data_IF_307652482070
#
_entry.id   IF_307652482070
#
_cell.length_a   1.000
_cell.length_b   1.000
_cell.length_c   1.000
_cell.angle_alpha   90.00
_cell.angle_beta   90.00
_cell.angle_gamma   90.00
#
_symmetry.space_group_name_H-M   'P 1'
#
loop_
_entity.id
_entity.type
_entity.pdbx_description
1 polymer ?
#
# COMPACT_ATOMS: atom_id res chain seq x y z
N UNK A 1 -10.76 -15.68 -1.53
CA UNK A 1 -10.77 -14.25 -1.75
C UNK A 1 -9.68 -13.73 -0.52
N UNK A 2 -8.48 -13.05 -1.22
CA UNK A 2 -7.52 -12.23 -0.23
C UNK A 2 -8.80 -10.91 0.11
N UNK A 3 -9.07 -10.34 1.12
CA UNK A 3 -9.69 -9.51 1.96
C UNK A 3 -8.80 -7.91 0.96
N UNK A 4 -9.56 -7.01 0.58
CA UNK A 4 -8.93 -5.82 0.49
C UNK A 4 -8.08 -5.10 1.01
N UNK A 5 -7.97 -5.73 2.57
CA UNK A 5 -7.03 -5.05 3.41
C UNK A 5 -5.80 -5.49 3.16
N UNK A 6 -5.81 -6.92 2.57
CA UNK A 6 -4.47 -8.29 2.22
C UNK A 6 -3.72 -7.46 1.34
N UNK A 7 -4.54 -7.04 0.41
CA UNK A 7 -4.36 -6.43 -0.70
C UNK A 7 -3.46 -4.58 -0.61
N UNK A 8 -4.12 -4.18 -0.21
CA UNK A 8 -3.68 -3.17 0.75
C UNK A 8 -2.34 -2.96 1.05
N UNK A 9 -2.15 -3.79 2.46
CA UNK A 9 -0.91 -4.02 3.22
C UNK A 9 -0.05 -4.57 2.39
N UNK A 10 -0.44 -5.44 1.66
CA UNK A 10 0.50 -6.29 1.04
C UNK A 10 1.54 -5.21 0.22
N UNK A 11 0.36 -4.13 -0.73
CA UNK A 11 1.15 -3.14 -1.55
C UNK A 11 2.28 -1.93 -1.08
N UNK A 12 0.98 -1.32 0.47
CA UNK A 12 1.82 -0.47 1.46
C UNK A 12 3.20 -0.62 2.13
N UNK A 13 3.61 -2.66 1.83
CA UNK A 13 4.57 -3.55 2.91
C UNK A 13 5.44 -3.29 1.88
N UNK A 14 5.39 -3.86 0.66
CA UNK A 14 6.64 -3.88 -0.67
C UNK A 14 6.91 -2.45 -1.17
N UNK A 15 6.11 -1.69 -0.91
CA UNK A 15 6.68 -0.19 -1.16
C UNK A 15 7.93 0.70 -0.65
N UNK A 16 7.33 0.49 0.84
CA UNK A 16 8.38 0.73 1.76
C UNK A 16 9.36 -0.12 1.97
N UNK A 17 9.16 -1.39 1.69
CA UNK A 17 10.33 -2.28 1.42
C UNK A 17 11.46 -2.07 0.63
N UNK A 18 10.49 -1.55 -0.56
CA UNK A 18 11.39 -1.16 -2.05
C UNK A 18 12.61 0.34 -1.57
N UNK A 19 11.57 1.15 -0.95
CA UNK A 19 12.02 2.16 -0.85
C UNK A 19 13.43 2.33 0.48
N UNK A 20 13.26 1.33 0.94
CA UNK A 20 14.30 1.21 1.93
C UNK A 20 15.59 0.51 1.66
N UNK A 21 15.61 -0.42 0.24
CA UNK A 21 16.20 -0.85 0.22
C UNK A 21 17.17 -2.51 -0.22
N UNK A 22 16.10 -2.87 0.45
CA UNK A 22 15.47 -3.85 0.45
C UNK A 22 16.18 -4.80 1.93
N UNK A 23 16.40 -4.18 3.36
CA UNK A 23 17.06 -4.66 3.82
C UNK A 23 16.39 -6.05 4.60
N UNK A 24 17.16 -6.88 4.55
CA UNK A 24 16.98 -8.57 5.35
C UNK A 24 16.45 -8.63 6.72
N UNK A 25 15.38 -8.71 6.75
CA UNK A 25 14.31 -8.97 8.16
C UNK A 25 13.20 -7.92 8.48
N UNK A 26 13.62 -6.53 7.96
CA UNK A 26 12.54 -5.63 7.72
C UNK A 26 11.05 -6.15 7.51
N UNK A 27 11.27 -6.84 6.38
CA UNK A 27 10.03 -7.21 5.81
C UNK A 27 8.88 -7.12 6.33
N UNK A 28 8.99 -8.46 7.54
CA UNK A 28 8.06 -8.40 9.04
C UNK A 28 7.39 -6.91 9.63
N UNK A 29 8.19 -5.84 9.74
CA UNK A 29 8.28 -4.71 10.80
C UNK A 29 7.13 -4.12 9.46
N UNK A 30 7.52 -3.91 8.42
CA UNK A 30 7.34 -3.34 7.00
C UNK A 30 5.35 -4.08 6.88
N UNK A 31 5.55 -5.10 7.03
CA UNK A 31 4.16 -5.52 6.97
C UNK A 31 3.04 -5.04 8.39
N UNK A 32 3.76 -5.41 9.67
CA UNK A 32 2.88 -5.02 10.52
C UNK A 32 2.72 -3.43 10.81
N UNK A 33 3.86 -2.90 10.08
CA UNK A 33 3.28 -0.80 10.02
C UNK A 33 2.54 -1.16 8.89
N UNK A 34 2.67 -1.82 7.94
CA UNK A 34 1.55 -1.57 7.22
C UNK A 34 0.18 -2.36 7.68
N UNK A 35 0.11 -3.18 8.03
CA UNK A 35 -1.00 -3.49 9.16
C UNK A 35 -1.56 -2.69 10.02
N UNK A 36 -0.69 -1.74 11.05
CA UNK A 36 -1.39 -0.90 11.60
C UNK A 36 -1.68 -0.05 11.27
N UNK A 37 -1.07 0.71 9.86
CA UNK A 37 -1.17 1.59 9.45
C UNK A 37 -2.83 1.86 8.68
N UNK A 38 -2.84 0.33 7.98
CA UNK A 38 -4.61 0.31 7.58
C UNK A 38 -5.65 -0.06 8.61
N UNK A 39 -5.13 -0.67 9.67
CA UNK A 39 -6.45 -0.99 11.29
C UNK A 39 -6.64 0.32 11.55
N UNK A 40 -5.78 1.53 11.69
CA UNK A 40 -5.79 3.07 12.05
C UNK A 40 -6.66 3.69 10.81
N UNK A 41 -6.85 3.61 9.90
CA UNK A 41 -6.74 4.08 8.51
C UNK A 41 -7.90 3.72 7.87
N UNK A 42 -8.19 2.68 8.37
CA UNK A 42 -9.90 1.93 7.56
C UNK A 42 -10.89 3.25 7.51
N UNK A 43 -11.01 4.03 8.12
CA UNK A 43 -11.62 5.20 7.97
C UNK A 43 -11.71 6.65 6.86
N UNK A 44 -10.64 6.43 6.53
CA UNK A 44 -9.71 7.65 5.35
C UNK A 44 -9.49 7.46 3.69
N UNK A 45 -9.37 6.08 3.47
CA UNK A 45 -8.64 5.96 2.11
C UNK A 45 -9.96 4.87 1.14
N UNK A 46 -10.78 5.02 0.78
CA UNK A 46 -11.61 4.63 -0.16
C UNK A 46 -12.17 5.20 -1.29
N UNK A 47 -11.25 6.54 -0.82
CA UNK A 47 -12.02 7.78 -2.03
C UNK A 47 -10.75 8.22 -2.55
N UNK A 48 -9.96 8.20 -2.57
CA UNK A 48 -8.31 9.18 -3.32
C UNK A 48 -8.18 8.49 -5.22
N UNK A 49 -8.65 7.26 -5.27
CA UNK A 49 -8.41 6.62 -6.70
C UNK A 49 -8.91 7.77 -7.65
N UNK A 50 -9.38 8.55 -7.86
CA UNK A 50 -9.95 10.16 -8.81
C UNK A 50 -9.05 10.90 -8.76
N UNK A 51 -7.55 10.69 -9.20
CA UNK A 51 -6.23 11.69 -9.46
C UNK A 51 -5.42 10.95 -10.19
N UNK A 52 -5.43 9.85 -10.70
CA UNK A 52 -4.93 9.19 -12.10
C UNK A 52 -5.60 9.88 -13.18
N UNK A 53 -5.45 10.87 -13.47
CA UNK A 53 -6.19 11.45 -14.48
C UNK A 53 -4.59 11.69 -15.26
N UNK A 54 -4.03 10.81 -15.51
CA UNK A 54 -2.81 11.31 -16.15
C UNK A 54 -2.33 9.83 -17.08
N UNK A 55 -2.96 9.27 -17.94
CA UNK A 55 -2.30 8.52 -19.22
C UNK A 55 -4.35 8.39 -19.95
N UNK A 56 -4.79 9.17 -20.61
CA UNK A 56 -5.60 9.35 -21.89
C UNK A 56 -5.45 10.35 -22.47
N UNK A 57 -5.53 10.20 -24.30
CA UNK A 57 -5.47 10.80 -24.94
C UNK A 57 -4.13 11.47 -25.69
N UNK A 58 -2.88 11.01 -26.70
CA UNK A 58 -3.51 10.99 -27.82
C UNK A 58 -2.93 10.06 -28.71
N UNK A 59 -3.71 8.94 -29.41
CA UNK A 59 -3.54 9.09 -31.03
C UNK A 59 -5.38 8.08 -31.37
#
# INVERSE_FOLDING_TARGET
MGTDREEWISKRAYQLWEEAGRPDGQDAEQWAQASAEWDAGQGQNNTDSTAASWDDEEY
#
